data_IF_254074459534
#
_entry.id   IF_254074459534
#
_cell.length_a   1.000
_cell.length_b   1.000
_cell.length_c   1.000
_cell.angle_alpha   90.00
_cell.angle_beta   90.00
_cell.angle_gamma   90.00
#
_symmetry.space_group_name_H-M   'P 1'
#
loop_
_entity.id
_entity.type
_entity.pdbx_description
1 polymer ?
#
# COMPACT_ATOMS: atom_id res chain seq x y z
N UNK A 1 -8.81 -7.49 -6.10
CA UNK A 1 -7.87 -6.23 -6.18
C UNK A 1 -6.62 -6.78 -5.44
N UNK A 2 -6.57 -7.10 -4.12
CA UNK A 2 -5.15 -7.65 -3.74
C UNK A 2 -4.79 -8.70 -4.36
N UNK A 3 -5.66 -9.68 -4.41
CA UNK A 3 -6.21 -11.07 -5.52
C UNK A 3 -5.41 -10.63 -6.31
N UNK A 4 -5.02 -9.96 -7.27
CA UNK A 4 -3.91 -9.72 -8.56
C UNK A 4 -2.72 -9.53 -8.18
N UNK A 5 -1.96 -8.75 -6.85
CA UNK A 5 -0.83 -8.20 -6.56
C UNK A 5 -0.43 -9.64 -6.14
N UNK A 6 -1.17 -10.25 -5.44
CA UNK A 6 -0.42 -11.73 -5.18
C UNK A 6 -0.79 -12.80 -6.51
N UNK A 7 -0.89 -12.72 -7.65
CA UNK A 7 -1.45 -13.12 -9.00
C UNK A 7 -2.10 -14.85 -8.54
N UNK A 8 -2.77 -14.37 -7.76
CA UNK A 8 -3.23 -15.85 -6.93
C UNK A 8 -3.87 -16.92 -8.34
N UNK A 9 -4.42 -16.08 -9.39
CA UNK A 9 -5.11 -16.49 -10.35
C UNK A 9 -3.85 -17.52 -11.07
N UNK A 10 -2.75 -17.18 -11.73
CA UNK A 10 -1.61 -17.73 -11.88
C UNK A 10 -1.29 -19.21 -11.14
N UNK A 11 -1.33 -18.88 -9.87
CA UNK A 11 -1.18 -20.12 -8.40
C UNK A 11 -2.28 -21.46 -8.81
N UNK A 12 -3.47 -20.96 -8.62
CA UNK A 12 -4.28 -21.48 -9.02
C UNK A 12 -3.91 -22.38 -10.30
N UNK A 13 -4.09 -21.75 -11.67
CA UNK A 13 -3.58 -22.48 -13.10
C UNK A 13 -2.43 -22.73 -13.16
N UNK A 14 -1.62 -22.91 -12.26
CA UNK A 14 -0.44 -23.64 -12.02
C UNK A 14 -0.72 -24.95 -11.37
N UNK A 15 -0.96 -25.10 -10.69
CA UNK A 15 -1.65 -26.53 -9.68
C UNK A 15 -3.08 -26.98 -10.74
N UNK A 16 -3.62 -26.27 -10.89
CA UNK A 16 -4.23 -27.31 -12.04
C UNK A 16 -3.93 -27.82 -13.03
N UNK A 17 -2.77 -27.05 -13.69
CA UNK A 17 -2.10 -28.15 -14.67
C UNK A 17 -1.61 -28.87 -14.32
N UNK A 18 -0.73 -29.14 -12.80
CA UNK A 18 -0.45 -30.12 -12.31
C UNK A 18 -0.76 -31.11 -11.78
N UNK A 19 -2.38 -31.05 -11.46
CA UNK A 19 -3.61 -32.03 -11.25
C UNK A 19 -3.75 -32.65 -12.43
N UNK A 20 -4.00 -31.77 -13.57
CA UNK A 20 -4.15 -32.35 -14.88
C UNK A 20 -3.11 -33.61 -15.63
N UNK A 21 -1.49 -32.92 -15.39
CA UNK A 21 -0.52 -33.71 -15.45
C UNK A 21 -0.84 -34.66 -15.27
N UNK A 22 -0.67 -34.79 -13.82
CA UNK A 22 -1.02 -36.21 -13.03
C UNK A 22 -2.12 -37.13 -13.52
N UNK A 23 -3.17 -36.18 -13.78
CA UNK A 23 -4.47 -37.22 -13.95
C UNK A 23 -3.81 -38.41 -15.37
N UNK A 24 -3.51 -37.07 -16.14
CA UNK A 24 -2.97 -37.64 -17.81
C UNK A 24 -1.75 -39.04 -17.89
N UNK A 25 -0.89 -38.70 -16.72
CA UNK A 25 0.58 -39.72 -16.66
C UNK A 25 -0.30 -40.72 -15.65
N UNK A 26 -0.70 -40.45 -15.01
CA UNK A 26 -1.75 -41.71 -13.99
C UNK A 26 -2.53 -42.54 -15.11
N UNK A 27 -3.29 -41.99 -16.03
CA UNK A 27 -4.06 -42.79 -17.13
C UNK A 27 -3.44 -43.44 -18.13
N UNK A 28 -1.93 -42.77 -18.27
CA UNK A 28 -0.80 -43.55 -19.21
C UNK A 28 -0.04 -44.83 -18.71
N UNK A 29 0.44 -44.56 -17.11
CA UNK A 29 0.58 -45.73 -16.90
C UNK A 29 -0.21 -46.99 -16.15
N UNK A 30 -1.96 -46.50 -16.45
CA UNK A 30 -2.35 -47.95 -16.39
C UNK A 30 -3.19 -47.96 -15.03
N UNK A 31 -2.94 -46.62 -14.27
CA UNK A 31 -3.40 -46.77 -12.99
C UNK A 31 -5.07 -46.31 -12.63
N UNK A 32 -5.63 -47.16 -11.89
CA UNK A 32 -7.08 -47.27 -11.70
C UNK A 32 -7.06 -45.67 -11.26
N UNK A 33 -8.36 -44.94 -11.57
CA UNK A 33 -8.90 -43.67 -11.19
C UNK A 33 -9.18 -43.51 -9.66
N UNK A 34 -9.27 -44.56 -9.15
CA UNK A 34 -9.15 -44.45 -7.77
C UNK A 34 -8.19 -43.85 -7.19
N UNK A 35 -7.11 -44.46 -7.68
CA UNK A 35 -5.64 -44.53 -7.01
C UNK A 35 -5.12 -43.13 -7.57
N UNK A 36 -5.49 -42.78 -8.72
CA UNK A 36 -4.68 -41.36 -9.07
C UNK A 36 -5.26 -40.56 -8.36
N UNK A 37 -6.66 -40.55 -7.75
CA UNK A 37 -7.69 -39.40 -7.06
C UNK A 37 -6.58 -39.43 -5.36
N UNK A 38 -6.52 -40.61 -4.76
CA UNK A 38 -5.99 -40.49 -3.52
C UNK A 38 -4.52 -40.16 -3.70
N UNK A 39 -3.47 -40.13 -4.81
CA UNK A 39 -2.45 -40.05 -4.58
C UNK A 39 -2.35 -38.21 -5.08
N UNK A 40 -3.62 -37.84 -5.37
CA UNK A 40 -3.94 -36.36 -5.63
C UNK A 40 -4.15 -35.57 -4.96
N UNK A 41 -4.44 -36.40 -3.38
CA UNK A 41 -5.01 -35.82 -2.45
C UNK A 41 -4.00 -34.81 -1.67
N UNK A 42 -2.42 -35.34 -1.70
CA UNK A 42 -1.64 -34.19 -1.28
C UNK A 42 -1.15 -33.20 -1.66
N UNK A 43 -1.43 -32.86 -3.46
CA UNK A 43 -1.60 -32.17 -3.85
C UNK A 43 -2.13 -31.21 -3.83
N UNK A 44 -3.49 -31.57 -3.44
CA UNK A 44 -4.54 -31.32 -3.88
C UNK A 44 -4.99 -29.82 -2.03
N UNK A 45 -4.41 -30.69 -1.16
CA UNK A 45 -4.59 -29.93 -0.32
C UNK A 45 -3.30 -29.02 -0.12
N UNK A 46 -2.11 -29.37 -0.87
CA UNK A 46 -0.76 -28.09 -1.14
C UNK A 46 -1.87 -26.97 -1.73
N UNK A 47 -2.49 -26.79 -2.55
CA UNK A 47 -3.15 -26.31 -4.04
C UNK A 47 -3.72 -25.25 -2.79
N UNK A 48 -4.44 -25.92 -2.32
CA UNK A 48 -5.95 -25.65 -1.39
C UNK A 48 -5.25 -24.51 0.02
N UNK A 49 -4.49 -25.05 0.55
CA UNK A 49 -3.48 -24.30 1.67
C UNK A 49 -2.84 -23.44 1.26
N UNK A 50 -1.87 -23.60 -0.17
CA UNK A 50 -1.39 -21.81 -0.77
C UNK A 50 -2.39 -20.85 -1.57
N UNK A 51 -3.93 -21.39 -1.86
CA UNK A 51 -4.53 -20.52 -2.22
C UNK A 51 -5.02 -19.94 -0.87
N UNK A 52 -5.56 -20.23 -0.17
CA UNK A 52 -6.02 -19.86 1.23
C UNK A 52 -5.28 -18.72 2.21
N UNK A 53 -3.75 -19.59 2.23
CA UNK A 53 -2.77 -18.07 2.74
C UNK A 53 -2.35 -17.28 1.99
N UNK A 54 -2.51 -17.00 0.96
CA UNK A 54 -2.37 -16.15 -0.20
C UNK A 54 -3.54 -15.21 -0.19
N UNK A 55 -5.10 -15.62 -0.17
CA UNK A 55 -5.88 -14.74 0.40
C UNK A 55 -6.09 -14.48 1.07
N UNK A 56 -5.76 -14.93 2.06
CA UNK A 56 -5.84 -14.09 3.73
C UNK A 56 -4.30 -13.37 3.90
N UNK A 57 -3.58 -13.34 3.17
CA UNK A 57 -2.51 -11.94 2.92
C UNK A 57 -3.10 -11.29 2.25
N UNK A 58 -3.85 -11.02 0.81
CA UNK A 58 -4.31 -10.92 0.32
C UNK A 58 -5.68 -9.50 0.75
N UNK A 59 -6.36 -10.28 1.57
CA UNK A 59 -7.06 -9.71 2.53
C UNK A 59 -6.93 -8.73 3.59
N UNK A 60 -5.60 -9.35 4.77
CA UNK A 60 -5.13 -8.54 5.79
C UNK A 60 -4.06 -7.13 4.56
N UNK A 61 -3.94 -7.10 3.37
CA UNK A 61 -3.28 -6.30 3.05
C UNK A 61 -4.18 -5.13 2.64
N UNK A 62 -5.37 -5.54 2.42
CA UNK A 62 -6.42 -4.39 1.95
C UNK A 62 -7.20 -4.13 3.10
N UNK A 63 -7.16 -4.86 3.88
CA UNK A 63 -7.91 -4.43 5.14
C UNK A 63 -6.52 -3.10 6.10
N UNK A 64 -5.62 -3.22 5.92
CA UNK A 64 -5.01 -2.42 6.51
C UNK A 64 -3.88 -0.89 5.13
N UNK A 65 -4.25 -1.37 4.53
CA UNK A 65 -4.32 -0.07 3.54
C UNK A 65 -5.33 1.33 3.48
N UNK A 66 -4.87 2.73 4.20
CA UNK A 66 -5.82 4.04 4.49
C UNK A 66 -5.19 4.80 3.06
N UNK A 67 -5.78 5.12 1.95
CA UNK A 67 -5.14 6.68 1.69
C UNK A 67 -6.33 7.87 2.13
N UNK A 68 -5.29 9.22 2.36
CA UNK A 68 -6.09 10.25 2.75
C UNK A 68 -5.29 11.26 1.89
N UNK A 69 -6.48 11.60 1.26
CA UNK A 69 -6.34 13.04 0.35
C UNK A 69 -6.67 14.25 1.83
N UNK A 70 -5.61 15.21 1.69
CA UNK A 70 -5.82 16.61 2.42
C UNK A 70 -5.53 17.62 1.36
N UNK A 71 -5.70 18.48 1.42
CA UNK A 71 -5.42 20.32 1.07
C UNK A 71 -4.15 20.25 -0.01
N UNK A 72 -3.11 19.74 0.70
CA UNK A 72 -1.82 19.85 0.61
C UNK A 72 -0.90 18.67 0.19
N UNK A 73 -1.44 17.30 0.22
CA UNK A 73 -0.35 16.46 0.29
C UNK A 73 -1.50 15.01 0.29
N UNK A 74 -1.11 13.95 -0.19
CA UNK A 74 -1.93 12.60 -0.17
C UNK A 74 -0.71 12.04 0.43
N UNK A 75 -1.40 11.01 1.74
CA UNK A 75 -0.68 9.98 2.75
C UNK A 75 -1.66 8.68 2.52
N UNK A 76 -0.63 7.79 2.08
CA UNK A 76 -0.47 6.56 2.12
C UNK A 76 0.03 5.73 3.38
N UNK A 77 -1.28 5.25 3.95
CA UNK A 77 -0.97 4.14 5.13
C UNK A 77 -0.86 3.18 4.90
N UNK A 78 -0.04 1.85 4.50
CA UNK A 78 -0.15 0.69 4.25
C UNK A 78 1.13 0.15 5.09
N UNK A 79 0.45 -1.48 5.16
CA UNK A 79 1.63 -2.43 5.98
C UNK A 79 0.81 -3.47 6.82
N UNK A 80 0.94 -4.82 7.10
CA UNK A 80 0.35 -5.66 8.24
C UNK A 80 0.85 -5.54 9.29
N UNK A 81 2.20 -5.86 8.90
CA UNK A 81 2.99 -6.36 10.29
C UNK A 81 3.64 -4.74 11.00
N UNK A 82 4.32 -4.11 9.79
CA UNK A 82 5.07 -2.37 10.07
C UNK A 82 4.55 -1.51 9.31
N UNK A 83 3.37 -0.74 9.85
CA UNK A 83 2.67 0.40 9.25
C UNK A 83 3.74 1.41 8.55
N UNK A 84 3.79 1.50 7.96
CA UNK A 84 4.51 2.81 7.15
C UNK A 84 3.66 3.74 6.13
N UNK A 85 3.82 4.94 6.79
CA UNK A 85 3.01 6.10 6.17
C UNK A 85 3.94 6.98 5.27
N UNK A 86 3.53 6.64 4.18
CA UNK A 86 3.86 8.34 2.67
C UNK A 86 3.58 9.15 2.97
N UNK A 87 4.13 10.12 2.89
CA UNK A 87 3.37 11.36 2.66
C UNK A 87 3.78 12.08 1.52
N UNK A 88 2.82 12.16 0.57
CA UNK A 88 3.44 12.59 -0.81
C UNK A 88 2.80 13.97 -0.82
N UNK A 89 3.73 15.19 -0.96
CA UNK A 89 3.07 16.41 -1.12
C UNK A 89 3.00 16.71 -2.41
N UNK A 90 1.67 17.38 -2.75
CA UNK A 90 1.41 17.96 -4.27
C UNK A 90 2.05 18.71 -4.41
N UNK A 91 2.99 19.52 -4.55
CA UNK A 91 4.36 20.02 -5.21
C UNK A 91 5.27 19.17 -5.66
N UNK A 92 5.29 18.24 -5.61
CA UNK A 92 6.07 17.10 -5.98
C UNK A 92 5.35 15.88 -6.79
N UNK A 93 4.12 16.14 -7.08
CA UNK A 93 2.90 15.41 -7.94
C UNK A 93 3.05 16.62 -9.91
N UNK A 94 3.50 15.56 -10.75
CA UNK A 94 3.38 16.25 -11.93
C UNK A 94 1.88 15.62 -12.64
N UNK A 95 1.46 14.25 -12.30
CA UNK A 95 0.17 14.01 -12.80
C UNK A 95 0.24 12.62 -12.36
N UNK A 96 -1.26 12.37 -12.35
CA UNK A 96 -2.27 11.35 -11.49
C UNK A 96 -2.98 10.46 -12.76
N UNK A 97 -2.15 9.63 -13.17
CA UNK A 97 -2.97 8.28 -13.92
C UNK A 97 -3.91 7.29 -13.58
N UNK A 98 -4.94 7.75 -13.86
CA UNK A 98 -6.31 6.60 -13.11
C UNK A 98 -6.41 5.44 -14.41
N UNK A 99 -6.11 4.50 -13.80
CA UNK A 99 -6.67 3.00 -14.46
C UNK A 99 -8.00 2.33 -13.48
N UNK A 100 -9.12 2.58 -14.76
CA UNK A 100 -10.62 2.59 -14.62
C UNK A 100 -10.64 0.77 -14.44
N UNK A 101 -11.46 0.26 -13.77
CA UNK A 101 -12.00 -1.13 -14.04
C UNK A 101 -13.01 -1.41 -14.23
N UNK A 102 -13.46 -2.64 -15.14
CA UNK A 102 -14.70 -2.79 -15.24
C UNK A 102 -16.04 -2.68 -13.64
N UNK A 103 -15.23 -2.77 -12.54
CA UNK A 103 -15.93 -3.35 -11.34
C UNK A 103 -16.17 -2.15 -10.71
N UNK A 104 -15.80 -0.45 -11.45
CA UNK A 104 -16.06 0.62 -11.09
C UNK A 104 -14.35 1.45 -9.70
N UNK A 105 -13.67 -0.05 -9.69
CA UNK A 105 -12.41 0.65 -8.69
C UNK A 105 -11.71 1.00 -9.79
N UNK A 106 -10.21 1.32 -9.43
CA UNK A 106 -9.37 1.65 -9.83
C UNK A 106 -7.90 2.06 -9.38
N UNK A 107 -6.79 2.04 -10.02
CA UNK A 107 -5.54 2.36 -9.71
C UNK A 107 -5.11 4.21 -10.19
N UNK A 108 -4.56 4.36 -8.80
CA UNK A 108 -4.43 6.08 -9.35
C UNK A 108 -2.75 6.15 -9.19
N UNK A 109 -2.25 6.05 -10.17
CA UNK A 109 -0.76 6.26 -10.35
C UNK A 109 -0.15 7.84 -10.15
N UNK A 110 0.65 8.04 -9.20
CA UNK A 110 1.33 8.83 -9.09
C UNK A 110 2.51 9.46 -9.75
N UNK A 111 2.84 10.17 -10.75
CA UNK A 111 3.96 10.46 -10.97
C UNK A 111 4.79 11.70 -10.08
N UNK A 112 5.51 11.70 -9.58
CA UNK A 112 6.59 12.13 -8.75
C UNK A 112 7.99 12.13 -9.17
N UNK A 113 8.33 13.51 -8.67
CA UNK A 113 10.03 13.86 -8.92
C UNK A 113 10.56 13.36 -8.48
N UNK A 114 10.84 13.18 -6.95
CA UNK A 114 11.42 13.19 -5.82
C UNK A 114 10.60 12.61 -4.47
N UNK A 115 10.45 11.40 -4.17
CA UNK A 115 10.27 10.77 -3.48
C UNK A 115 11.49 10.38 -2.25
N UNK A 116 12.54 11.63 -2.64
CA UNK A 116 13.79 11.15 -1.37
C UNK A 116 14.24 9.58 -1.81
N UNK A 117 14.69 9.36 -0.35
CA UNK A 117 15.86 7.70 -0.32
C UNK A 117 14.40 6.62 -0.23
N UNK A 118 13.16 7.13 -0.73
CA UNK A 118 12.01 6.05 -0.76
C UNK A 118 12.67 4.88 -1.92
N UNK A 119 12.83 3.96 -1.77
CA UNK A 119 12.98 2.99 -2.70
C UNK A 119 12.13 2.10 -3.20
N UNK A 120 11.85 1.45 -4.57
CA UNK A 120 10.82 0.33 -4.41
C UNK A 120 10.30 -0.38 -3.44
N UNK A 121 11.47 -1.20 -2.93
CA UNK A 121 10.86 -1.63 -1.90
C UNK A 121 9.88 -1.50 -0.26
N UNK A 122 10.38 -0.21 -0.34
CA UNK A 122 9.36 0.69 0.47
C UNK A 122 7.92 0.89 0.09
N UNK A 123 7.77 0.92 -0.76
CA UNK A 123 6.60 1.21 -1.49
C UNK A 123 6.00 -0.17 -2.02
N UNK A 124 6.17 -0.83 -2.42
CA UNK A 124 5.92 -2.39 -2.06
C UNK A 124 4.87 -2.73 -1.64
N UNK A 125 3.66 -2.97 -1.64
CA UNK A 125 3.00 -3.18 -3.07
C UNK A 125 2.30 -2.49 -3.72
N UNK A 126 2.50 -0.97 -3.35
CA UNK A 126 1.81 0.19 -3.64
C UNK A 126 2.73 0.98 -4.99
N UNK A 127 3.08 0.29 -5.81
CA UNK A 127 4.00 0.95 -6.59
C UNK A 127 3.80 0.67 -7.96
N UNK A 128 3.55 1.20 -8.98
CA UNK A 128 3.42 0.89 -10.20
C UNK A 128 4.51 -0.41 -10.85
N UNK A 129 4.16 -1.31 -11.40
CA UNK A 129 4.52 -2.38 -11.88
C UNK A 129 5.85 -1.46 -12.67
N UNK A 130 7.11 -2.72 -12.92
CA UNK A 130 8.34 -1.91 -13.55
C UNK A 130 8.22 -1.07 -13.98
N UNK A 131 8.65 0.20 -13.02
CA UNK A 131 9.22 1.49 -12.69
C UNK A 131 10.12 1.67 -11.61
N UNK A 132 10.74 0.41 -11.47
CA UNK A 132 12.05 0.39 -10.57
C UNK A 132 13.07 1.33 -10.35
N UNK A 133 13.46 2.35 -11.08
CA UNK A 133 14.41 3.59 -10.97
C UNK A 133 13.49 5.30 -10.57
N UNK A 134 12.37 4.85 -10.94
CA UNK A 134 11.44 6.18 -10.54
C UNK A 134 10.28 5.10 -9.91
N UNK A 135 10.27 4.79 -9.08
CA UNK A 135 8.98 4.51 -8.39
C UNK A 135 7.79 5.45 -8.15
N UNK A 136 6.74 4.74 -8.50
CA UNK A 136 5.72 5.84 -8.89
C UNK A 136 4.66 4.88 -7.59
N UNK A 137 4.41 6.23 -6.58
CA UNK A 137 3.55 5.20 -5.53
C UNK A 137 2.11 5.16 -6.01
N UNK A 138 1.08 4.38 -5.90
CA UNK A 138 0.16 4.10 -6.86
C UNK A 138 -0.96 3.65 -5.70
N UNK A 139 -2.31 4.64 -5.54
CA UNK A 139 -3.82 4.19 -4.61
C UNK A 139 -3.78 3.29 -5.48
N UNK A 140 -4.10 1.78 -5.38
CA UNK A 140 -4.87 0.68 -5.74
C UNK A 140 -6.01 0.25 -4.89
N UNK A 141 -6.75 -0.11 -6.05
CA UNK A 141 -8.41 -0.88 -5.60
C UNK A 141 -9.24 0.52 -5.38
N UNK A 142 -8.91 1.82 -5.01
CA UNK A 142 -9.73 2.66 -5.26
C UNK A 142 -11.42 2.34 -5.71
N UNK A 143 -11.98 2.55 -4.24
CA UNK A 143 -13.76 2.60 -4.77
C UNK A 143 -13.49 4.13 -5.53
N UNK A 144 -14.55 3.52 -6.54
CA UNK A 144 -15.24 4.74 -7.34
C UNK A 144 -14.09 5.70 -7.47
N UNK A 145 -12.97 5.22 -8.41
CA UNK A 145 -11.71 5.71 -8.37
C UNK A 145 -11.64 7.25 -9.74
N UNK A 146 -12.74 7.11 -10.30
CA UNK A 146 -13.26 8.51 -11.32
C UNK A 146 -13.55 9.15 -10.59
N UNK A 147 -14.51 9.26 -9.51
CA UNK A 147 -14.73 10.65 -8.91
C UNK A 147 -13.48 10.84 -7.86
N UNK A 148 -12.70 10.14 -7.17
CA UNK A 148 -11.49 10.14 -6.65
C UNK A 148 -10.64 10.83 -7.38
N UNK A 149 -10.39 10.50 -8.69
CA UNK A 149 -9.28 10.84 -9.47
C UNK A 149 -9.75 12.71 -10.10
N UNK A 150 -11.36 12.69 -10.27
CA UNK A 150 -11.86 14.24 -10.93
C UNK A 150 -11.50 14.80 -9.34
N UNK A 151 -11.47 14.22 -7.58
CA UNK A 151 -11.31 15.38 -6.45
C UNK A 151 -9.73 15.32 -6.61
N UNK A 152 -9.07 14.52 -6.62
CA UNK A 152 -7.57 15.02 -6.80
C UNK A 152 -6.92 15.88 -8.04
N UNK A 153 -7.63 15.96 -9.22
CA UNK A 153 -7.08 17.16 -10.15
C UNK A 153 -7.37 17.96 -9.71
N UNK A 154 -8.85 18.38 -9.02
CA UNK A 154 -8.91 19.35 -8.62
C UNK A 154 -8.23 20.05 -7.78
N UNK A 155 -7.59 19.03 -6.53
CA UNK A 155 -7.01 19.52 -5.49
C UNK A 155 -5.48 19.50 -5.65
N UNK A 156 -4.96 19.00 -7.12
CA UNK A 156 -3.68 19.66 -7.42
C UNK A 156 -3.69 20.98 -8.02
N UNK A 157 -4.63 21.36 -8.80
CA UNK A 157 -4.84 22.58 -9.55
C UNK A 157 -4.92 23.56 -8.18
N UNK A 158 -5.84 23.69 -7.58
CA UNK A 158 -5.77 24.26 -6.43
C UNK A 158 -5.09 24.25 -5.50
N UNK A 159 -3.85 23.84 -5.01
CA UNK A 159 -2.87 23.80 -4.92
C UNK A 159 -1.69 24.26 -5.84
N UNK A 160 -1.42 24.20 -6.88
CA UNK A 160 -0.77 25.28 -7.89
C UNK A 160 -0.97 26.34 -8.12
N UNK A 161 -1.86 26.64 -8.34
CA UNK A 161 -3.14 28.73 -8.32
C UNK A 161 -2.69 28.95 -6.57
N UNK A 162 -2.52 28.21 -5.81
CA UNK A 162 -2.79 28.99 -4.47
C UNK A 162 -0.73 29.03 -4.04
N UNK A 163 -0.04 30.74 -4.19
CA UNK A 163 0.74 31.34 -3.68
C UNK A 163 1.31 30.78 -2.08
N UNK A 164 2.27 30.03 -1.55
CA UNK A 164 2.63 29.68 -0.74
C UNK A 164 2.89 30.74 0.55
N UNK A 165 1.97 30.70 1.29
CA UNK A 165 2.15 31.20 2.38
C UNK A 165 3.56 30.64 3.16
N UNK A 166 4.35 31.27 3.25
CA UNK A 166 5.43 30.36 3.68
C UNK A 166 5.03 29.74 5.44
N UNK A 167 5.03 28.76 5.44
CA UNK A 167 4.93 28.11 6.67
C UNK A 167 6.31 28.68 7.89
N UNK A 168 5.53 29.22 8.35
CA UNK A 168 5.88 29.90 9.72
C UNK A 168 6.18 28.49 10.73
N UNK A 169 8.05 28.61 10.42
CA UNK A 169 8.10 27.31 12.32
C UNK A 169 7.57 27.72 12.95
N UNK A 170 6.57 26.32 13.43
CA UNK A 170 6.28 26.39 14.98
C UNK A 170 6.97 26.77 15.89
N UNK A 171 7.83 28.00 16.12
CA UNK A 171 8.68 27.87 17.50
C UNK A 171 8.51 27.11 18.44
N UNK A 172 9.56 25.81 18.45
CA UNK A 172 9.71 25.44 19.79
C UNK A 172 9.19 26.03 20.69
N UNK A 173 8.22 25.38 21.30
CA UNK A 173 7.64 25.94 22.82
C UNK A 173 8.93 25.81 23.56
N UNK A 174 9.33 26.77 24.34
CA UNK A 174 10.64 26.97 25.13
C UNK A 174 10.11 26.10 26.38
N UNK A 175 10.67 25.59 26.78
CA UNK A 175 10.29 24.82 28.51
C UNK A 175 10.00 26.23 29.46
N UNK A 176 9.28 26.12 29.78
CA UNK A 176 9.22 27.20 30.89
C UNK A 176 10.37 27.14 32.25
N UNK A 177 11.12 28.11 31.75
CA UNK A 177 11.81 28.60 33.21
C UNK A 177 10.80 28.53 34.54
N UNK A 178 11.23 28.00 35.22
CA UNK A 178 10.74 28.00 36.67
C UNK A 178 11.61 28.84 37.27
N UNK A 179 10.96 30.21 37.26
CA UNK A 179 11.25 31.09 38.50
C UNK A 179 11.75 30.54 39.69
N UNK A 180 12.81 30.37 40.04
CA UNK A 180 13.38 30.04 41.72
C UNK A 180 13.56 32.01 41.98
N UNK A 181 12.11 31.75 43.09
CA UNK A 181 12.53 33.03 43.72
C UNK A 181 13.52 32.79 44.69
N UNK A 182 14.01 33.93 44.92
CA UNK A 182 15.20 34.32 46.27
C UNK A 182 14.55 34.60 47.72
N UNK A 183 14.95 33.49 48.25
CA UNK A 183 14.63 33.50 49.99
C UNK A 183 15.26 34.79 50.52
N UNK A 184 14.14 35.49 51.36
CA UNK A 184 14.52 36.53 52.03
C UNK A 184 15.53 36.65 53.02
N UNK A 185 16.15 37.42 52.88
CA UNK A 185 17.18 37.40 54.33
C UNK A 185 16.85 37.59 55.65
N UNK A 186 16.31 37.09 56.56
CA UNK A 186 16.34 37.79 57.98
C UNK A 186 17.54 38.45 58.44
N UNK A 187 16.94 39.50 58.91
CA UNK A 187 18.44 40.24 59.46
C UNK A 187 18.20 39.83 61.38
N UNK A 188 19.13 39.56 62.16
CA UNK A 188 19.52 39.15 63.32
C UNK A 188 19.58 41.03 63.82
N UNK A 189 18.78 41.19 65.21
CA UNK A 189 19.04 41.86 65.99
C UNK A 189 19.86 41.54 67.52
N UNK A 190 20.85 42.18 67.55
CA UNK A 190 21.30 42.54 68.80
C UNK A 190 20.65 41.21 69.81
#
# INVERSE_FOLDING_TARGET
TARRVLHIDLIAAYFAVLLTWRLVAGLYDGHALSQIAIDSIPLLGMSVASIAILAGLASLMARTTIYTITSRRVVMRYGVALPITINVPFKSIHSADVALRADGTGDIALAVDDLGKLTFLHLWPNTRAWHLRKPQPTLRAVPDAQNVGALLSRALHSAAGSPEKATRPVAAARPAETTTAPGGATPAAA
#
